data_IF_530873170056
#
_entry.id   IF_530873170056
#
_cell.length_a   1.000
_cell.length_b   1.000
_cell.length_c   1.000
_cell.angle_alpha   90.00
_cell.angle_beta   90.00
_cell.angle_gamma   90.00
#
_symmetry.space_group_name_H-M   'P 1'
#
loop_
_entity.id
_entity.type
_entity.pdbx_description
1 polymer ?
#
# COMPACT_ATOMS: atom_id res chain seq x y z
N UNK A 1 -24.98 8.98 -8.28
CA UNK A 1 -23.74 9.88 -8.27
C UNK A 1 -22.47 9.48 -7.30
N UNK A 2 -21.11 9.26 -7.69
CA UNK A 2 -20.42 9.04 -6.89
C UNK A 2 -19.75 10.40 -5.48
N UNK A 3 -18.61 9.89 -4.91
CA UNK A 3 -18.72 10.75 -3.80
C UNK A 3 -17.78 12.29 -4.41
N UNK A 4 -16.93 11.90 -5.17
CA UNK A 4 -16.55 13.13 -5.78
C UNK A 4 -17.37 13.87 -6.47
N UNK A 5 -18.57 13.38 -7.13
CA UNK A 5 -19.74 14.51 -7.70
C UNK A 5 -20.34 14.89 -6.85
N UNK A 6 -20.89 14.36 -6.01
CA UNK A 6 -21.52 15.18 -4.67
C UNK A 6 -20.86 16.32 -3.92
N UNK A 7 -19.17 16.27 -4.38
CA UNK A 7 -18.33 17.23 -3.27
C UNK A 7 -18.10 18.29 -4.36
N UNK A 8 -18.01 18.28 -5.71
CA UNK A 8 -18.15 19.08 -6.75
C UNK A 8 -19.12 19.62 -6.63
N UNK A 9 -20.64 19.23 -6.63
CA UNK A 9 -21.99 20.38 -6.19
C UNK A 9 -21.96 20.92 -4.92
N UNK A 10 -21.47 20.57 -3.93
CA UNK A 10 -21.15 21.43 -2.74
C UNK A 10 -20.05 22.38 -2.99
N UNK A 11 -19.36 22.39 -3.28
CA UNK A 11 -18.27 22.94 -3.80
C UNK A 11 -18.45 24.13 -5.09
N UNK A 12 -19.53 24.00 -5.84
CA UNK A 12 -20.60 25.01 -6.92
C UNK A 12 -21.11 26.02 -6.16
N UNK A 13 -21.68 24.93 -5.02
CA UNK A 13 -22.83 25.82 -4.29
C UNK A 13 -22.06 26.81 -3.50
N UNK A 14 -20.71 26.55 -2.65
CA UNK A 14 -20.33 27.13 -1.42
C UNK A 14 -18.99 28.41 -2.12
N UNK A 15 -18.30 28.11 -3.07
CA UNK A 15 -17.22 28.44 -3.76
C UNK A 15 -17.57 28.40 -5.49
N UNK A 16 -18.40 28.76 -6.27
CA UNK A 16 -18.30 28.83 -7.47
C UNK A 16 -16.92 29.46 -8.37
N UNK A 17 -15.99 30.17 -7.23
CA UNK A 17 -15.08 30.59 -8.11
C UNK A 17 -14.73 30.00 -8.67
N UNK A 18 -14.02 28.55 -7.81
CA UNK A 18 -13.07 27.47 -7.88
C UNK A 18 -13.03 26.23 -8.86
N UNK A 19 -11.89 26.31 -9.52
CA UNK A 19 -12.21 24.87 -10.25
C UNK A 19 -11.80 23.95 -9.28
N UNK A 20 -12.70 22.73 -9.34
CA UNK A 20 -12.42 21.99 -8.28
C UNK A 20 -12.62 20.22 -9.27
N UNK A 21 -12.21 20.44 -10.61
CA UNK A 21 -12.31 19.53 -11.54
C UNK A 21 -10.72 18.80 -11.31
N UNK A 22 -9.09 19.10 -10.72
CA UNK A 22 -8.31 18.40 -10.20
C UNK A 22 -8.93 17.32 -8.69
N UNK A 23 -10.03 18.08 -7.74
CA UNK A 23 -10.17 17.67 -6.98
C UNK A 23 -11.04 16.16 -7.03
N UNK A 24 -11.74 16.26 -8.03
CA UNK A 24 -13.20 15.45 -8.30
C UNK A 24 -12.09 14.18 -9.35
N UNK A 25 -11.16 14.03 -9.89
CA UNK A 25 -10.48 13.40 -10.55
C UNK A 25 -9.42 12.76 -9.43
N UNK A 26 -8.85 13.17 -8.51
CA UNK A 26 -7.95 12.83 -7.10
C UNK A 26 -9.13 11.77 -6.39
N UNK A 27 -10.03 12.78 -6.12
CA UNK A 27 -11.31 12.10 -5.70
C UNK A 27 -12.16 10.18 -5.96
N UNK A 28 -11.70 10.01 -7.00
CA UNK A 28 -12.24 9.37 -7.98
C UNK A 28 -10.87 7.54 -8.01
N UNK A 29 -9.87 8.67 -8.44
CA UNK A 29 -9.02 7.75 -8.39
C UNK A 29 -8.85 6.62 -6.61
N UNK A 30 -8.92 7.79 -5.41
CA UNK A 30 -8.40 7.31 -3.90
C UNK A 30 -10.21 6.39 -4.10
N UNK A 31 -10.72 6.55 -4.46
CA UNK A 31 -12.25 5.92 -3.98
C UNK A 31 -12.04 4.74 -4.83
N UNK A 32 -11.55 4.47 -6.05
CA UNK A 32 -11.06 3.31 -6.91
C UNK A 32 -10.15 2.52 -6.24
N UNK A 33 -8.93 3.15 -5.80
CA UNK A 33 -7.91 2.62 -5.15
C UNK A 33 -8.54 1.66 -3.48
N UNK A 34 -9.40 2.48 -2.94
CA UNK A 34 -9.59 2.33 -1.74
C UNK A 34 -10.38 0.90 -1.79
N UNK A 35 -11.70 0.75 -2.91
CA UNK A 35 -12.51 -0.14 -3.18
C UNK A 35 -11.51 -1.98 -3.87
N UNK A 36 -10.70 -1.63 -4.44
CA UNK A 36 -9.92 -2.97 -5.36
C UNK A 36 -9.01 -3.16 -3.82
N UNK A 37 -8.34 -2.37 -3.47
CA UNK A 37 -7.37 -3.03 -1.92
C UNK A 37 -8.15 -3.32 -0.78
N UNK A 38 -9.50 -2.96 -0.45
CA UNK A 38 -10.41 -3.65 0.66
C UNK A 38 -11.36 -4.27 0.06
N UNK A 39 -11.85 -4.61 -1.15
CA UNK A 39 -12.81 -5.91 -1.89
C UNK A 39 -12.00 -6.90 -2.67
N UNK A 40 -10.58 -6.80 -2.73
CA UNK A 40 -10.14 -7.71 -4.08
C UNK A 40 -8.64 -7.96 -3.14
N UNK A 41 -8.13 -7.12 -3.04
CA UNK A 41 -6.53 -7.35 -2.04
C UNK A 41 -5.89 -7.90 -1.32
N UNK A 42 -7.17 -7.37 -0.25
CA UNK A 42 -7.22 -7.96 1.58
C UNK A 42 -7.66 -8.94 1.38
N UNK A 43 -8.94 -9.60 1.00
CA UNK A 43 -9.08 -10.70 1.02
C UNK A 43 -8.40 -11.82 0.42
N UNK A 44 -7.86 -11.66 -0.44
CA UNK A 44 -6.85 -12.78 -1.42
C UNK A 44 -5.70 -12.90 -0.25
N UNK A 45 -4.85 -11.70 -0.17
CA UNK A 45 -3.81 -11.57 0.75
C UNK A 45 -4.23 -12.79 2.59
N UNK A 46 -5.49 -12.59 2.83
CA UNK A 46 -5.88 -13.06 4.56
C UNK A 46 -5.92 -14.79 3.54
N UNK A 47 -6.23 -14.93 2.72
CA UNK A 47 -6.28 -16.25 2.16
C UNK A 47 -5.31 -17.41 2.27
N UNK A 48 -3.56 -16.55 2.33
CA UNK A 48 -2.53 -16.81 2.86
C UNK A 48 -2.00 -16.09 4.16
N UNK A 49 -3.05 -15.79 4.92
CA UNK A 49 -2.57 -14.91 6.24
C UNK A 49 -1.65 -13.65 6.35
N UNK A 50 -1.82 -12.98 5.44
CA UNK A 50 -1.38 -12.19 4.91
C UNK A 50 -1.90 -10.53 5.21
N UNK A 51 -1.54 -9.56 5.29
CA UNK A 51 -2.10 -8.35 4.97
C UNK A 51 -1.41 -7.64 3.89
N UNK A 52 -1.47 -6.88 3.58
CA UNK A 52 -1.02 -5.88 2.35
C UNK A 52 0.79 -5.34 2.68
N UNK A 53 0.98 -5.36 3.54
CA UNK A 53 2.17 -4.58 4.13
C UNK A 53 2.90 -5.85 4.23
N UNK A 54 2.34 -7.27 4.76
CA UNK A 54 3.67 -8.57 4.09
C UNK A 54 3.80 -8.64 3.28
N UNK A 55 2.72 -8.55 1.85
CA UNK A 55 2.99 -8.99 0.59
C UNK A 55 4.02 -7.97 0.17
N UNK A 56 3.48 -6.92 0.12
CA UNK A 56 4.57 -5.57 -0.25
C UNK A 56 6.05 -6.24 0.02
N UNK A 57 6.46 -6.47 1.28
CA UNK A 57 7.59 -6.87 1.51
C UNK A 57 8.19 -8.31 0.78
N UNK A 58 7.10 -9.41 0.85
CA UNK A 58 7.47 -10.72 0.01
C UNK A 58 7.85 -10.48 -1.21
N UNK A 59 7.13 -9.60 -2.18
CA UNK A 59 6.94 -8.76 -3.40
C UNK A 59 8.39 -8.49 -3.81
N UNK A 60 8.69 -7.36 -2.81
CA UNK A 60 9.89 -6.72 -2.75
C UNK A 60 10.82 -7.84 -2.60
N UNK A 61 11.28 -8.16 -1.90
CA UNK A 61 12.16 -9.14 -1.74
C UNK A 61 12.32 -10.22 -3.02
N UNK A 62 11.23 -10.63 -3.34
CA UNK A 62 10.92 -11.33 -4.80
C UNK A 62 11.38 -10.55 -6.12
N UNK A 63 11.05 -9.38 -6.22
CA UNK A 63 11.20 -8.61 -7.32
C UNK A 63 12.84 -8.12 -7.20
N UNK A 64 13.21 -8.21 -6.37
CA UNK A 64 14.90 -7.88 -6.28
C UNK A 64 15.87 -8.74 -6.63
N UNK A 65 15.69 -9.96 -7.33
CA UNK A 65 16.50 -11.17 -7.94
C UNK A 65 17.03 -11.78 -6.99
N UNK A 66 17.47 -13.34 -7.22
CA UNK A 66 18.54 -13.76 -6.38
C UNK A 66 19.52 -12.92 -5.60
N UNK A 67 20.11 -13.10 -4.20
CA UNK A 67 19.35 -14.07 -3.65
C UNK A 67 18.11 -13.74 -2.33
N UNK A 68 17.26 -12.76 -3.00
CA UNK A 68 15.97 -12.71 -2.49
C UNK A 68 16.21 -12.10 -1.12
N UNK A 69 17.28 -11.15 -0.93
CA UNK A 69 17.97 -10.32 0.23
C UNK A 69 17.93 -8.85 -0.14
N UNK A 70 17.64 -8.16 0.80
CA UNK A 70 17.83 -6.90 0.83
C UNK A 70 18.10 -6.34 2.49
N UNK A 71 18.99 -5.20 2.52
CA UNK A 71 19.21 -4.31 3.91
C UNK A 71 17.22 -3.99 4.16
N UNK A 72 17.38 -3.68 6.02
CA UNK A 72 16.61 -2.67 6.04
C UNK A 72 16.14 -1.53 5.44
N UNK A 73 17.27 -0.96 5.20
CA UNK A 73 16.90 0.31 4.35
C UNK A 73 17.09 -0.13 3.00
N UNK A 74 17.62 -0.73 2.02
CA UNK A 74 17.17 -0.61 0.67
C UNK A 74 15.83 -2.03 0.73
N UNK A 75 15.05 -2.09 1.53
CA UNK A 75 13.54 -2.69 1.66
C UNK A 75 12.75 -1.55 1.81
N UNK A 76 13.58 -0.93 2.83
CA UNK A 76 12.13 0.55 2.95
C UNK A 76 12.57 1.24 1.84
N UNK A 77 13.61 1.27 1.19
CA UNK A 77 13.18 2.50 -0.29
C UNK A 77 12.45 1.88 -1.22
N UNK A 78 12.48 0.21 -1.49
CA UNK A 78 12.06 -0.23 -2.80
C UNK A 78 10.19 -0.88 -2.28
N UNK A 79 10.47 -0.36 -1.00
CA UNK A 79 8.67 -0.56 -0.64
C UNK A 79 7.76 0.89 -1.24
N UNK A 80 6.61 -0.25 -1.91
CA UNK A 80 5.60 1.12 -2.19
C UNK A 80 4.78 2.06 -0.89
N UNK A 81 5.08 1.87 0.50
CA UNK A 81 4.16 2.07 1.46
C UNK A 81 5.21 2.68 2.61
N UNK A 82 4.65 3.72 3.07
CA UNK A 82 5.38 4.04 4.24
C UNK A 82 5.57 3.66 4.88
N UNK A 83 6.02 3.63 5.99
CA UNK A 83 6.55 2.87 6.48
C UNK A 83 6.50 2.58 8.00
N UNK A 84 5.61 3.25 8.86
CA UNK A 84 5.44 3.62 10.69
C UNK A 84 5.38 1.87 11.26
N UNK A 85 5.25 1.02 10.38
CA UNK A 85 4.90 -0.54 10.63
C UNK A 85 6.29 -1.66 10.31
N UNK A 86 7.47 -0.66 9.49
CA UNK A 86 8.04 -1.88 8.70
C UNK A 86 8.65 -2.73 9.66
N UNK A 87 8.91 -3.05 10.97
CA UNK A 87 9.53 -3.64 12.20
C UNK A 87 8.34 -4.78 12.64
N UNK A 88 7.16 -4.05 12.93
CA UNK A 88 6.12 -5.32 13.12
C UNK A 88 5.46 -6.01 11.61
N UNK A 89 5.96 -5.78 10.63
CA UNK A 89 5.48 -6.59 9.01
C UNK A 89 6.90 -7.75 9.49
N UNK A 90 8.13 -7.41 9.27
CA UNK A 90 8.85 -8.07 9.30
C UNK A 90 8.73 -9.55 10.43
N UNK A 91 8.81 -9.03 11.84
CA UNK A 91 8.41 -9.61 13.05
C UNK A 91 7.21 -10.77 12.48
N UNK A 92 6.21 -10.07 12.00
CA UNK A 92 5.27 -11.15 11.74
C UNK A 92 5.08 -12.52 10.51
N UNK A 93 6.51 -11.80 9.74
CA UNK A 93 6.57 -12.84 8.44
C UNK A 93 8.09 -13.36 8.61
N UNK A 94 8.53 -13.16 9.93
CA UNK A 94 9.31 -14.18 10.40
C UNK A 94 9.02 -14.75 11.38
N UNK A 95 7.67 -14.88 12.17
CA UNK A 95 7.23 -16.05 13.34
C UNK A 95 6.38 -16.73 12.33
N UNK A 96 5.52 -16.14 10.84
CA UNK A 96 5.01 -17.04 9.49
C UNK A 96 6.28 -17.92 9.11
N UNK A 97 7.61 -17.58 9.33
CA UNK A 97 8.41 -18.70 8.75
C UNK A 97 8.06 -18.44 7.46
N UNK A 98 8.04 -17.43 6.23
CA UNK A 98 7.65 -16.23 5.41
C UNK A 98 9.37 -15.91 4.71
N UNK A 99 10.20 -15.12 5.85
CA UNK A 99 11.04 -14.56 5.46
C UNK A 99 12.24 -15.00 6.84
N UNK A 100 13.82 -14.86 6.76
CA UNK A 100 14.49 -15.05 7.99
C UNK A 100 15.34 -13.72 8.30
N UNK A 101 15.89 -13.62 8.95
CA UNK A 101 16.83 -12.10 9.30
C UNK A 101 18.26 -13.11 9.30
N UNK A 102 19.53 -12.48 8.58
CA UNK A 102 20.88 -12.91 8.36
C UNK A 102 21.77 -11.79 8.76
N UNK A 103 23.20 -11.60 9.43
CA UNK A 103 23.57 -10.73 9.30
C UNK A 103 23.98 -10.45 8.25
N UNK A 104 24.30 -9.26 7.95
CA UNK A 104 24.82 -8.40 6.60
C UNK A 104 26.33 -9.83 6.20
N UNK A 105 26.33 -10.45 5.09
CA UNK A 105 27.54 -10.86 4.92
C UNK A 105 29.01 -9.73 4.41
N UNK A 106 29.44 -9.55 5.50
CA UNK A 106 30.90 -8.50 5.82
C UNK A 106 31.59 -8.71 4.22
#
# INVERSE_FOLDING_TARGET
MDRAARAIEQWQRERPDLDVSPMAVIGRLNEAASLISRERLAPLFARFGLQQGEFDVLATLRRSGKPYALTPTDLYEATMVTSGAMTARLDRLEKAGLIMRAPHPS
#
